data_IF_106379771416
#
_entry.id   IF_106379771416
#
_cell.length_a   1.000
_cell.length_b   1.000
_cell.length_c   1.000
_cell.angle_alpha   90.00
_cell.angle_beta   90.00
_cell.angle_gamma   90.00
#
_symmetry.space_group_name_H-M   'P 1'
#
loop_
_entity.id
_entity.type
_entity.pdbx_description
1 polymer ?
#
# COMPACT_ATOMS: atom_id res chain seq x y z
N UNK A 1 -24.78 -4.49 12.84
CA UNK A 1 -24.29 -3.71 11.27
C UNK A 1 -22.91 -4.32 10.84
N UNK A 2 -23.40 -5.17 9.70
CA UNK A 2 -22.25 -5.78 9.48
C UNK A 2 -21.15 -4.80 8.66
N UNK A 3 -19.77 -5.21 8.21
CA UNK A 3 -18.89 -4.56 6.99
C UNK A 3 -19.42 -3.73 6.06
N UNK A 4 -20.62 -4.92 5.24
CA UNK A 4 -20.89 -4.50 3.98
C UNK A 4 -21.87 -3.61 4.33
N UNK A 5 -23.42 -3.61 5.22
CA UNK A 5 -23.42 -2.52 5.59
C UNK A 5 -23.47 -0.97 5.79
N UNK A 6 -22.45 -1.09 6.45
CA UNK A 6 -21.77 -0.23 6.84
C UNK A 6 -21.28 0.85 5.57
N UNK A 7 -21.10 -0.42 5.03
CA UNK A 7 -20.09 0.31 3.42
C UNK A 7 -21.00 1.19 2.63
N UNK A 8 -22.39 0.27 2.49
CA UNK A 8 -23.62 0.74 1.52
C UNK A 8 -24.51 2.20 2.53
N UNK A 9 -24.12 1.82 3.45
CA UNK A 9 -24.64 3.44 4.53
C UNK A 9 -24.01 4.37 4.09
N UNK A 10 -22.25 4.18 4.43
CA UNK A 10 -21.01 5.41 4.66
C UNK A 10 -20.54 5.30 3.73
N UNK A 11 -20.15 4.78 2.38
CA UNK A 11 -19.16 5.21 1.44
C UNK A 11 -20.33 5.32 0.27
N UNK A 12 -19.80 6.60 -0.32
CA UNK A 12 -20.11 6.72 -1.64
C UNK A 12 -19.94 5.59 -2.96
N UNK A 13 -21.25 4.98 -3.50
CA UNK A 13 -21.20 4.08 -4.47
C UNK A 13 -20.57 4.27 -6.13
N UNK A 14 -19.30 4.56 -5.97
CA UNK A 14 -18.45 4.50 -7.01
C UNK A 14 -17.64 3.24 -7.57
N UNK A 15 -18.17 2.02 -6.56
CA UNK A 15 -17.38 0.60 -7.56
C UNK A 15 -18.37 -0.44 -7.23
N UNK A 16 -18.57 -1.24 -8.30
CA UNK A 16 -19.36 -2.43 -8.03
C UNK A 16 -18.31 -3.25 -6.97
N UNK A 17 -18.74 -3.88 -5.70
CA UNK A 17 -17.83 -4.68 -5.09
C UNK A 17 -18.28 -6.33 -5.02
N UNK A 18 -17.09 -7.18 -4.49
CA UNK A 18 -17.49 -8.53 -4.37
C UNK A 18 -18.33 -8.31 -3.43
N UNK A 19 -19.39 -8.93 -2.81
CA UNK A 19 -19.43 -9.84 -1.17
C UNK A 19 -18.45 -10.38 -0.76
N UNK A 20 -17.46 -9.73 -0.20
CA UNK A 20 -16.16 -10.32 -0.15
C UNK A 20 -15.39 -9.61 1.32
N UNK A 21 -15.45 -9.43 2.39
CA UNK A 21 -14.66 -8.20 3.21
C UNK A 21 -13.37 -9.37 3.63
N UNK A 22 -12.11 -8.35 3.41
CA UNK A 22 -11.12 -9.29 3.36
C UNK A 22 -10.73 -8.38 4.68
N UNK A 23 -10.08 -9.19 5.59
CA UNK A 23 -9.78 -8.58 6.71
C UNK A 23 -8.16 -8.82 7.10
N UNK A 24 -7.28 -10.29 6.75
CA UNK A 24 -5.92 -10.49 6.79
C UNK A 24 -5.00 -10.81 5.17
N UNK A 25 -3.99 -10.66 5.35
CA UNK A 25 -3.60 -11.45 4.63
C UNK A 25 -2.09 -11.41 4.63
N UNK A 26 -1.35 -12.53 4.37
CA UNK A 26 0.38 -12.67 4.43
C UNK A 26 0.50 -13.15 2.71
N UNK A 27 1.78 -12.96 2.67
CA UNK A 27 2.02 -13.27 1.07
C UNK A 27 1.57 -13.38 0.46
N UNK A 28 0.93 -14.30 -0.86
CA UNK A 28 -0.24 -14.49 -1.19
C UNK A 28 -1.05 -15.04 -1.14
N UNK A 29 -1.32 -14.64 0.23
CA UNK A 29 -2.48 -15.16 0.81
C UNK A 29 -3.70 -14.09 1.88
N UNK A 30 -4.98 -13.77 1.27
CA UNK A 30 -5.96 -12.90 1.92
C UNK A 30 -6.75 -14.00 3.09
N UNK A 31 -7.12 -13.46 3.52
CA UNK A 31 -8.42 -14.15 4.72
C UNK A 31 -9.53 -12.70 4.84
N UNK A 32 -10.94 -13.72 4.73
CA UNK A 32 -12.39 -12.91 5.16
C UNK A 32 -12.34 -12.69 6.16
N UNK A 33 -13.67 -11.56 6.64
CA UNK A 33 -13.76 -11.63 8.04
C UNK A 33 -14.60 -13.32 8.81
N UNK A 34 -14.64 -13.77 7.85
CA UNK A 34 -15.59 -15.54 8.19
C UNK A 34 -14.23 -16.46 8.17
N UNK A 35 -12.84 -16.24 7.65
CA UNK A 35 -12.08 -16.86 8.17
C UNK A 35 -11.41 -18.01 6.77
N UNK A 36 -12.61 -17.52 5.89
CA UNK A 36 -12.35 -18.20 4.41
C UNK A 36 -10.62 -17.75 3.61
N UNK A 37 -10.06 -18.68 3.28
CA UNK A 37 -8.69 -18.26 2.63
C UNK A 37 -8.93 -17.88 1.10
N UNK A 38 -8.39 -17.03 0.56
CA UNK A 38 -8.64 -16.77 -0.87
C UNK A 38 -6.53 -16.59 -1.68
N UNK A 39 -6.55 -17.54 -2.73
CA UNK A 39 -5.36 -16.88 -3.59
C UNK A 39 -5.08 -15.64 -4.12
N UNK A 40 -4.23 -14.70 -4.07
CA UNK A 40 -4.73 -13.59 -4.70
C UNK A 40 -3.57 -13.17 -6.03
N UNK A 41 -4.39 -13.58 -7.02
CA UNK A 41 -4.02 -13.42 -8.06
C UNK A 41 -3.74 -11.62 -9.15
N UNK A 42 -4.44 -10.99 -8.23
CA UNK A 42 -4.72 -9.50 -8.65
C UNK A 42 -3.96 -8.48 -8.00
N UNK A 43 -3.12 -8.97 -6.62
CA UNK A 43 -2.18 -7.52 -6.50
C UNK A 43 -2.99 -6.12 -5.65
N UNK A 44 -4.36 -6.00 -5.83
CA UNK A 44 -4.43 -5.00 -5.42
C UNK A 44 -4.57 -3.86 -6.67
N UNK A 45 -4.55 -4.68 -7.71
CA UNK A 45 -4.48 -4.21 -9.44
C UNK A 45 -2.71 -4.03 -9.95
N UNK A 46 -1.57 -4.64 -9.28
CA UNK A 46 -0.03 -4.97 -9.48
C UNK A 46 0.34 -3.82 -8.39
N UNK A 47 -0.50 -3.26 -7.70
CA UNK A 47 0.05 -2.32 -6.50
C UNK A 47 1.38 -3.23 -5.07
N UNK A 48 0.54 -4.54 -4.81
CA UNK A 48 1.18 -5.15 -3.59
C UNK A 48 2.19 -6.34 -4.37
N UNK A 49 3.21 -5.68 -5.18
CA UNK A 49 4.07 -6.35 -5.91
C UNK A 49 5.44 -7.55 -4.32
N UNK A 50 5.27 -7.12 -3.26
CA UNK A 50 6.11 -7.68 -2.39
C UNK A 50 4.55 -8.73 -1.91
N UNK A 51 3.48 -8.81 -1.95
CA UNK A 51 2.68 -9.71 -1.36
C UNK A 51 2.21 -8.97 -0.53
N UNK A 52 1.21 -9.55 0.42
CA UNK A 52 0.55 -8.99 1.70
C UNK A 52 1.77 -8.86 3.00
N UNK A 53 1.57 -7.56 3.34
CA UNK A 53 2.21 -7.32 5.22
C UNK A 53 4.10 -7.72 4.77
N UNK A 54 4.73 -7.58 3.80
CA UNK A 54 6.04 -7.99 3.85
C UNK A 54 6.54 -7.42 5.10
N UNK A 55 7.21 -8.37 6.18
CA UNK A 55 7.89 -7.84 7.28
C UNK A 55 8.73 -6.55 7.13
N UNK A 56 9.52 -6.70 6.16
CA UNK A 56 10.70 -6.00 5.82
C UNK A 56 10.27 -4.51 5.21
N UNK A 57 8.72 -4.22 4.60
CA UNK A 57 8.45 -3.00 4.28
C UNK A 57 7.66 -2.72 5.25
N UNK A 58 7.02 -3.34 6.09
CA UNK A 58 5.86 -3.17 6.98
C UNK A 58 6.90 -2.07 8.26
N UNK A 59 8.26 -3.10 8.36
CA UNK A 59 9.30 -2.14 9.69
C UNK A 59 9.31 -0.76 8.72
N UNK A 60 10.38 -1.34 7.73
CA UNK A 60 10.49 0.42 7.07
C UNK A 60 9.48 1.70 7.22
N UNK A 61 8.52 1.01 7.03
CA UNK A 61 7.24 2.19 7.11
C UNK A 61 7.01 2.35 8.29
N UNK A 62 6.61 1.63 9.35
CA UNK A 62 6.49 2.21 10.52
C UNK A 62 7.59 3.15 11.17
N UNK A 63 9.21 2.79 10.87
CA UNK A 63 10.18 3.68 11.16
C UNK A 63 9.69 4.81 10.97
N UNK A 64 9.75 5.14 9.60
CA UNK A 64 9.54 6.12 8.87
C UNK A 64 8.37 7.38 9.27
N UNK A 65 7.18 6.32 9.77
CA UNK A 65 6.09 7.12 10.17
C UNK A 65 6.06 7.52 11.53
N UNK A 66 7.07 6.82 12.19
CA UNK A 66 7.28 7.58 13.74
C UNK A 66 8.42 8.34 13.38
N UNK A 67 9.50 8.51 12.61
CA UNK A 67 10.03 9.48 12.33
C UNK A 67 10.14 10.68 11.72
N UNK A 68 9.56 11.28 10.55
CA UNK A 68 8.55 12.19 10.10
C UNK A 68 7.84 11.60 8.82
N UNK A 69 6.83 11.96 9.16
CA UNK A 69 5.57 10.93 7.61
C UNK A 69 5.60 12.37 6.76
N UNK A 70 5.39 13.65 7.17
CA UNK A 70 5.61 14.59 5.86
C UNK A 70 5.81 16.06 6.07
N UNK A 71 6.50 16.61 5.04
CA UNK A 71 7.24 18.10 5.31
C UNK A 71 6.46 18.85 4.31
N UNK A 72 6.04 18.60 3.31
CA UNK A 72 5.77 19.41 2.15
C UNK A 72 7.23 19.15 1.15
N UNK A 73 7.00 19.73 -0.16
CA UNK A 73 8.59 20.03 -0.97
C UNK A 73 8.99 21.60 -0.97
N UNK A 74 8.82 21.95 0.26
CA UNK A 74 9.59 23.31 0.86
C UNK A 74 10.92 22.84 1.63
N UNK A 75 10.67 21.69 1.88
CA UNK A 75 12.24 20.94 2.74
C UNK A 75 12.45 19.55 2.22
N UNK A 76 13.65 19.85 1.81
CA UNK A 76 14.52 18.12 1.69
C UNK A 76 13.80 17.43 2.61
N UNK A 77 13.76 15.61 2.40
CA UNK A 77 13.69 15.20 3.30
C UNK A 77 15.37 13.73 2.73
N UNK A 78 15.88 13.21 3.61
CA UNK A 78 16.68 12.18 3.38
C UNK A 78 16.45 11.28 2.91
N UNK A 79 15.09 10.64 3.09
CA UNK A 79 14.46 9.31 2.52
C UNK A 79 13.80 9.65 1.15
N UNK A 80 13.37 10.73 0.86
CA UNK A 80 13.63 11.03 -0.76
C UNK A 80 14.93 11.03 -1.94
N UNK A 81 15.76 11.53 -1.20
CA UNK A 81 17.07 11.86 -1.55
C UNK A 81 17.68 10.73 -1.46
N UNK A 82 17.57 9.74 -0.60
CA UNK A 82 18.00 8.49 -0.98
C UNK A 82 17.54 7.60 -1.96
N UNK A 83 16.36 7.21 -1.71
CA UNK A 83 15.69 6.53 -2.77
C UNK A 83 15.60 7.10 -4.08
N UNK A 84 15.52 8.66 -4.82
CA UNK A 84 15.99 8.98 -5.69
C UNK A 84 17.54 8.82 -6.42
N UNK A 85 18.76 9.06 -5.59
CA UNK A 85 19.79 8.36 -5.65
C UNK A 85 20.12 6.48 -6.14
N UNK A 86 19.08 5.89 -5.40
CA UNK A 86 18.81 4.88 -5.51
C UNK A 86 18.18 4.37 -7.14
N UNK A 87 17.18 4.47 -6.70
CA UNK A 87 16.57 5.02 -8.69
C UNK A 87 17.33 5.28 -10.07
N UNK A 88 18.42 6.40 -9.38
CA UNK A 88 19.36 6.30 -10.52
C UNK A 88 20.23 5.80 -10.64
N UNK A 89 20.87 5.06 -9.84
CA UNK A 89 22.34 3.95 -9.82
C UNK A 89 21.24 3.09 -10.26
N UNK A 90 20.26 2.36 -10.20
CA UNK A 90 19.63 1.30 -11.17
C UNK A 90 19.20 1.50 -12.43
N UNK A 91 18.63 2.59 -12.42
CA UNK A 91 17.63 2.60 -13.69
C UNK A 91 18.73 3.74 -15.24
N UNK A 92 19.61 4.54 -14.82
CA UNK A 92 20.67 5.45 -15.27
C UNK A 92 19.93 6.44 -15.76
N UNK A 93 18.86 6.71 -15.46
CA UNK A 93 18.06 8.70 -15.60
C UNK A 93 19.07 9.11 -14.15
N UNK A 94 19.17 10.13 -14.87
CA UNK A 94 20.18 11.23 -13.90
C UNK A 94 18.72 12.24 -12.73
N UNK A 95 17.68 12.02 -13.25
CA UNK A 95 16.98 13.20 -12.14
C UNK A 95 15.11 11.83 -12.32
N UNK A 96 14.72 12.25 -10.39
CA UNK A 96 13.34 11.43 -10.73
C UNK A 96 12.42 12.54 -10.65
N UNK A 97 11.39 12.71 -10.66
CA UNK A 97 9.83 13.11 -10.60
C UNK A 97 9.63 11.80 -9.37
N UNK A 98 8.70 12.78 -8.69
CA UNK A 98 7.74 11.64 -7.30
C UNK A 98 6.07 12.72 -7.39
N UNK A 99 5.38 11.64 -7.78
CA UNK A 99 4.09 12.25 -7.96
C UNK A 99 2.98 11.36 -7.40
N UNK A 100 1.73 11.78 -6.93
CA UNK A 100 0.72 11.18 -6.67
C UNK A 100 -0.34 10.02 -6.90
N UNK A 101 0.42 9.97 -8.48
CA UNK A 101 -0.31 9.13 -9.41
C UNK A 101 0.01 10.03 -10.95
#
# INVERSE_FOLDING_TARGET
MSTIEKFNEHVMHTYNRYNVVLEKGSGRTAVDEDGREYIDFGSGIGTNSLGYCDEEWADAVCAQARAIQHTSNYFYTKVQADFAAKLSEITGYDKMFFGNS
#
